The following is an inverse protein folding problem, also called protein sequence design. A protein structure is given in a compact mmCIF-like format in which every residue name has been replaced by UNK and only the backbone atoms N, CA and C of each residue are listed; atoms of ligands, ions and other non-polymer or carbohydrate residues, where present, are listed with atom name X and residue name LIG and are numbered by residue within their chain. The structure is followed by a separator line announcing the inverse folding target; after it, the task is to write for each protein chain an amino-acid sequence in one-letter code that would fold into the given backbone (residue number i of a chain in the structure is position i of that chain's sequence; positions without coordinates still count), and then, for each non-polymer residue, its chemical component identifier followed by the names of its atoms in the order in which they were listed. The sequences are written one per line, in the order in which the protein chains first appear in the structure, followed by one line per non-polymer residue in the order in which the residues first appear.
data_IF_410563875318
#
_entry.id   IF_410563875318
#
_cell.length_a   1.000
_cell.length_b   1.000
_cell.length_c   1.000
_cell.angle_alpha   90.00
_cell.angle_beta   90.00
_cell.angle_gamma   90.00
#
_symmetry.space_group_name_H-M   'P 1'
#
loop_
_entity.id
_entity.type
_entity.pdbx_description
1 polymer ?
#
# COMPACT_ATOMS: atom_id res chain seq x y z
N UNK A 1 14.04 -43.23 7.43
CA UNK A 1 13.36 -42.56 5.92
C UNK A 1 11.98 -41.78 6.05
N UNK A 2 12.25 -41.35 7.79
CA UNK A 2 10.84 -39.98 8.07
C UNK A 2 11.32 -38.62 7.78
N UNK A 3 13.18 -38.68 8.03
CA UNK A 3 13.65 -36.89 8.68
C UNK A 3 14.15 -36.57 7.51
N UNK A 4 14.24 -37.30 6.46
CA UNK A 4 14.68 -35.95 4.89
C UNK A 4 13.06 -35.33 4.44
N UNK A 5 12.14 -35.63 4.94
CA UNK A 5 10.63 -34.90 4.33
C UNK A 5 10.29 -34.16 5.16
N UNK A 6 10.60 -33.52 6.34
CA UNK A 6 10.58 -32.52 7.23
C UNK A 6 11.58 -31.51 6.83
N UNK A 7 12.68 -32.19 6.50
CA UNK A 7 13.56 -31.11 6.00
C UNK A 7 13.23 -30.52 4.92
N UNK A 8 12.80 -30.50 4.17
CA UNK A 8 12.56 -30.25 2.24
C UNK A 8 11.18 -28.79 2.74
N UNK A 9 10.19 -29.18 4.01
CA UNK A 9 9.59 -28.43 4.07
C UNK A 9 9.78 -27.18 5.06
N UNK A 10 10.12 -27.43 5.91
CA UNK A 10 11.08 -25.93 6.37
C UNK A 10 12.08 -25.22 5.86
N UNK A 11 12.71 -26.07 4.37
CA UNK A 11 12.93 -24.98 3.71
C UNK A 11 12.66 -24.10 2.62
N UNK A 12 11.25 -24.79 2.29
CA UNK A 12 10.45 -24.29 1.23
C UNK A 12 9.35 -22.86 2.16
N UNK A 13 9.48 -23.20 3.77
CA UNK A 13 8.84 -21.85 4.38
C UNK A 13 10.00 -21.15 4.13
N UNK A 14 11.10 -21.38 4.86
CA UNK A 14 11.82 -20.02 4.68
C UNK A 14 12.04 -19.41 3.38
N UNK A 15 11.99 -19.98 2.51
CA UNK A 15 12.00 -18.98 0.70
C UNK A 15 10.38 -18.60 0.91
N UNK A 16 9.76 -18.06 1.71
CA UNK A 16 8.44 -17.65 1.44
C UNK A 16 8.53 -16.18 2.61
N UNK A 17 9.50 -16.20 3.52
CA UNK A 17 9.77 -15.16 3.87
C UNK A 17 10.42 -13.84 3.54
N UNK A 18 10.97 -13.44 2.39
CA UNK A 18 11.43 -12.72 1.95
C UNK A 18 10.47 -11.51 1.13
N UNK A 19 9.65 -11.12 0.39
CA UNK A 19 9.00 -11.17 0.41
C UNK A 19 8.22 -9.75 0.43
N UNK A 20 8.14 -9.25 2.08
CA UNK A 20 7.68 -8.24 2.94
C UNK A 20 8.25 -7.25 3.64
N UNK A 21 9.55 -7.55 3.30
CA UNK A 21 10.30 -6.57 4.11
C UNK A 21 10.44 -5.05 3.57
N UNK A 22 10.65 -3.80 4.27
CA UNK A 22 10.82 -2.52 3.92
C UNK A 22 11.64 -2.57 3.08
N UNK A 23 11.34 -1.44 2.18
CA UNK A 23 12.96 -1.36 1.17
C UNK A 23 14.00 -0.76 2.31
N UNK A 24 15.00 -1.33 2.23
CA UNK A 24 16.56 -0.71 2.83
C UNK A 24 16.56 1.17 2.29
N UNK A 25 16.38 1.70 1.92
CA UNK A 25 16.26 2.81 1.65
C UNK A 25 14.64 3.45 0.67
N UNK A 26 13.73 3.87 1.45
CA UNK A 26 12.93 4.52 0.88
C UNK A 26 12.46 6.03 0.66
N UNK A 27 13.76 6.85 0.51
CA UNK A 27 13.84 8.23 -0.09
C UNK A 27 14.69 8.06 -1.48
N UNK A 28 14.44 6.85 -2.45
CA UNK A 28 14.96 6.89 -3.89
C UNK A 28 14.31 5.68 -4.30
N UNK A 29 13.33 6.28 -5.45
CA UNK A 29 13.04 5.09 -5.92
C UNK A 29 13.60 4.14 -6.79
N UNK A 30 14.84 4.48 -7.65
CA UNK A 30 15.73 3.26 -8.02
C UNK A 30 16.03 2.07 -7.49
N UNK A 31 16.89 3.02 -5.70
CA UNK A 31 17.07 1.93 -4.70
C UNK A 31 15.70 0.93 -4.24
N UNK A 32 14.49 1.10 -4.08
CA UNK A 32 13.44 0.84 -4.15
C UNK A 32 13.69 -0.22 -5.13
N UNK A 33 13.34 0.23 -6.34
CA UNK A 33 13.03 -0.61 -7.65
C UNK A 33 14.07 -1.99 -7.79
N UNK A 34 15.12 -1.87 -7.45
CA UNK A 34 16.64 -2.04 -7.36
C UNK A 34 16.23 -3.59 -6.44
N UNK A 35 16.07 -3.45 -5.07
CA UNK A 35 15.66 -4.46 -3.99
C UNK A 35 14.41 -4.81 -3.97
N UNK A 36 13.11 -4.36 -4.55
CA UNK A 36 11.66 -4.95 -4.97
C UNK A 36 11.45 -4.84 -6.62
N UNK A 37 12.23 -5.75 -7.45
CA UNK A 37 12.15 -5.40 -8.52
C UNK A 37 10.42 -5.67 -9.05
N UNK A 38 9.87 -6.31 -8.40
CA UNK A 38 8.40 -6.36 -9.31
C UNK A 38 7.70 -5.33 -8.58
N UNK A 39 8.33 -4.52 -7.75
CA UNK A 39 7.06 -3.12 -7.68
C UNK A 39 7.18 -2.37 -8.58
N UNK A 40 8.18 -2.07 -9.50
CA UNK A 40 7.97 -0.96 -10.84
C UNK A 40 7.06 -2.00 -11.79
N UNK A 41 6.65 -3.42 -11.99
CA UNK A 41 6.41 -3.92 -12.58
C UNK A 41 4.68 -3.49 -12.29
N UNK A 42 4.49 -3.73 -10.71
CA UNK A 42 3.05 -3.40 -10.22
C UNK A 42 3.11 -2.03 -10.67
N UNK A 43 3.86 -1.10 -10.49
CA UNK A 43 3.29 0.82 -10.22
C UNK A 43 3.46 0.82 -11.68
N UNK A 44 3.75 0.01 -12.94
CA UNK A 44 3.81 0.24 -14.05
C UNK A 44 2.39 0.44 -14.71
N UNK A 45 2.40 -0.95 -13.74
CA UNK A 45 0.53 -1.54 -14.73
C UNK A 45 -0.78 -1.02 -13.93
N UNK A 46 -0.23 0.36 -12.63
CA UNK A 46 -1.04 1.05 -12.25
C UNK A 46 -1.39 2.25 -12.86
N UNK A 47 -0.08 2.62 -13.65
CA UNK A 47 0.16 3.69 -13.97
C UNK A 47 -0.94 3.64 -15.21
N UNK A 48 -0.49 2.41 -16.24
CA UNK A 48 -0.97 2.33 -17.60
C UNK A 48 -2.92 2.19 -17.58
N UNK A 49 -2.87 1.18 -16.21
CA UNK A 49 -4.69 1.07 -15.79
C UNK A 49 -5.36 2.74 -15.15
N UNK A 50 -4.61 3.56 -14.94
CA UNK A 50 -5.22 4.34 -13.93
C UNK A 50 -5.16 6.00 -14.73
N UNK A 51 -3.53 6.50 -15.33
CA UNK A 51 -2.93 7.21 -15.67
C UNK A 51 -1.89 8.25 -14.25
N UNK A 52 -2.11 7.32 -13.31
CA UNK A 52 -1.56 8.02 -11.88
C UNK A 52 -0.13 7.99 -12.36
N UNK A 53 1.08 8.82 -12.73
CA UNK A 53 2.42 8.33 -12.58
C UNK A 53 3.04 7.44 -11.94
N UNK A 54 3.96 7.09 -11.60
CA UNK A 54 4.58 6.44 -10.51
C UNK A 54 5.16 6.78 -9.62
N UNK A 55 5.60 8.25 -9.42
CA UNK A 55 6.33 9.15 -8.18
C UNK A 55 5.13 9.26 -7.53
N UNK A 56 4.18 9.83 -8.15
CA UNK A 56 2.62 9.96 -7.07
C UNK A 56 2.21 8.77 -6.35
N UNK A 57 2.15 7.56 -6.87
CA UNK A 57 1.82 6.33 -6.18
C UNK A 57 3.04 6.00 -5.09
N UNK A 58 4.25 6.41 -4.78
CA UNK A 58 5.47 5.79 -4.76
C UNK A 58 5.61 7.31 -3.27
N UNK A 59 4.86 8.29 -3.57
CA UNK A 59 5.05 9.24 -2.59
C UNK A 59 3.58 9.02 -1.43
N UNK A 60 2.60 8.85 -2.38
CA UNK A 60 1.32 7.99 -0.94
C UNK A 60 1.90 7.38 -0.12
N UNK A 61 2.33 6.41 -0.85
CA UNK A 61 2.46 4.94 0.56
C UNK A 61 4.12 5.55 0.99
N UNK A 62 5.09 6.46 0.39
CA UNK A 62 5.88 6.51 1.44
C UNK A 62 5.35 7.92 2.43
N UNK A 63 4.36 8.64 2.33
CA UNK A 63 3.54 9.66 3.35
C UNK A 63 2.68 8.60 4.47
N UNK A 64 2.00 7.40 3.77
CA UNK A 64 1.16 6.83 4.61
C UNK A 64 1.68 5.78 5.47
N UNK A 65 2.60 5.59 5.32
CA UNK A 65 3.17 4.07 5.76
C UNK A 65 4.46 3.62 5.94
N UNK A 66 5.15 4.93 4.88
CA UNK A 66 6.94 4.44 4.63
C UNK A 66 7.60 3.85 4.46
N UNK A 67 6.20 2.59 3.50
CA UNK A 67 6.56 1.18 2.83
C UNK A 67 6.50 -0.28 3.72
N UNK A 68 5.71 0.43 5.14
CA UNK A 68 5.72 -0.57 5.69
C UNK A 68 4.10 -1.19 5.52
N UNK A 69 4.13 -2.41 5.49
CA UNK A 69 3.03 -3.55 4.74
C UNK A 69 1.66 -3.48 6.25
N UNK A 70 2.52 -3.42 7.61
CA UNK A 70 1.90 -3.53 8.45
C UNK A 70 1.21 -2.26 9.19
N UNK A 71 1.75 -1.26 8.45
CA UNK A 71 1.23 -0.20 9.27
C UNK A 71 -0.42 0.33 9.94
N UNK A 72 -0.14 0.60 10.99
CA UNK A 72 -1.40 0.85 11.59
C UNK A 72 -1.10 2.41 12.13
N UNK A 73 -2.19 2.96 12.46
CA UNK A 73 -2.79 4.43 13.64
C UNK A 73 -2.09 3.72 14.54
N UNK A 74 -1.39 5.01 15.63
CA UNK A 74 -1.16 4.55 17.06
C UNK A 74 -2.11 4.35 17.71
N UNK A 75 -2.76 3.92 18.41
CA UNK A 75 -3.48 4.09 19.73
C UNK A 75 -3.64 5.30 20.30
N UNK A 76 -4.41 5.58 20.72
CA UNK A 76 -5.10 6.59 21.49
C UNK A 76 -4.67 6.06 22.90
N UNK A 77 -4.19 6.77 24.04
CA UNK A 77 -4.19 6.24 25.07
C UNK A 77 -4.84 7.11 26.36
N UNK A 78 -5.61 6.39 26.88
CA UNK A 78 -6.08 7.12 28.29
C UNK A 78 -5.33 7.62 29.47
N UNK A 79 -5.32 8.65 29.81
CA UNK A 79 -4.32 9.11 31.02
C UNK A 79 -2.69 8.87 30.38
N UNK A 80 -2.91 9.05 29.41
CA UNK A 80 -1.54 8.67 28.61
C UNK A 80 -0.65 7.52 28.49
N UNK A 81 -1.22 6.69 29.51
CA UNK A 81 -0.65 5.25 29.99
C UNK A 81 -1.35 4.49 29.11
N UNK A 82 -2.49 3.92 29.33
CA UNK A 82 -3.39 2.43 28.49
C UNK A 82 -3.74 2.93 27.71
N UNK A 83 -3.70 2.05 26.73
CA UNK A 83 -3.91 1.72 25.55
C UNK A 83 -5.19 1.36 25.12
N UNK A 84 -5.99 2.13 24.42
CA UNK A 84 -7.48 2.36 24.26
C UNK A 84 -7.38 2.50 22.40
N UNK A 85 -8.85 2.57 21.94
CA UNK A 85 -9.21 2.43 20.71
C UNK A 85 -8.13 3.15 19.11
N UNK A 86 -8.13 2.60 18.42
CA UNK A 86 -6.90 3.00 17.20
C UNK A 86 -8.31 4.11 16.64
N UNK A 87 -7.75 5.31 16.30
CA UNK A 87 -8.36 6.59 15.97
C UNK A 87 -9.38 5.99 14.41
N UNK A 88 -8.58 5.66 13.58
CA UNK A 88 -8.83 4.96 12.18
C UNK A 88 -8.79 3.21 12.28
N UNK A 89 -9.27 3.07 11.11
CA UNK A 89 -9.30 1.26 10.58
C UNK A 89 -8.34 1.61 9.40
N UNK A 90 -7.56 2.06 8.74
CA UNK A 90 -6.52 2.76 8.13
C UNK A 90 -5.73 1.66 8.34
N UNK A 91 -5.12 0.91 7.16
CA UNK A 91 -3.79 -0.43 7.48
C UNK A 91 -3.52 -0.45 5.97
N UNK A 92 -2.10 -1.01 6.57
CA UNK A 92 -1.10 -1.86 5.25
C UNK A 92 -0.52 -0.21 4.56
N UNK A 93 0.14 -0.67 3.33
CA UNK A 93 0.61 0.54 2.21
C UNK A 93 -0.20 1.65 1.85
N UNK A 94 -0.91 1.55 1.98
CA UNK A 94 -1.77 2.49 1.25
C UNK A 94 -2.54 3.78 2.49
N UNK A 95 -2.53 2.73 3.81
CA UNK A 95 -3.40 3.35 5.14
C UNK A 95 -4.88 3.63 4.40
N UNK A 96 -5.02 3.02 3.27
CA UNK A 96 -7.08 3.02 3.33
C UNK A 96 -8.15 2.58 3.94
N UNK A 97 -8.71 3.45 4.75
CA UNK A 97 -9.70 3.26 5.69
C UNK A 97 -10.54 1.64 4.95
N UNK A 98 -10.98 0.91 6.05
CA UNK A 98 -11.99 -0.25 5.47
C UNK A 98 -13.25 0.35 4.89
N UNK A 99 -14.30 1.66 5.24
CA UNK A 99 -15.31 1.62 4.35
C UNK A 99 -14.73 1.90 2.76
N UNK A 100 -13.44 2.52 2.55
CA UNK A 100 -13.00 3.16 1.43
C UNK A 100 -12.31 1.70 0.15
N UNK A 101 -11.67 1.12 1.34
CA UNK A 101 -11.08 -0.18 0.45
C UNK A 101 -12.10 -1.34 -0.08
N UNK A 102 -13.24 -1.30 0.77
CA UNK A 102 -14.22 -1.99 0.21
C UNK A 102 -14.95 -1.52 -0.96
N UNK A 103 -15.45 -0.45 -1.18
CA UNK A 103 -15.76 0.50 -2.21
C UNK A 103 -14.87 0.22 -3.44
N UNK A 104 -13.75 0.08 -3.16
CA UNK A 104 -12.43 0.00 -4.02
C UNK A 104 -12.70 -1.68 -4.74
N UNK A 105 -13.21 -2.24 -3.61
CA UNK A 105 -13.05 -3.76 -4.37
C UNK A 105 -14.39 -3.75 -5.23
N UNK A 106 -15.46 -3.54 -4.50
CA UNK A 106 -17.01 -3.27 -5.18
C UNK A 106 -16.51 -2.37 -6.71
N UNK A 107 -16.10 -1.70 -6.70
CA UNK A 107 -16.15 -0.95 -7.98
C UNK A 107 -15.17 -1.20 -9.27
N UNK A 108 -13.65 -1.99 -8.94
CA UNK A 108 -12.58 -2.78 -9.70
C UNK A 108 -13.30 -4.21 -9.62
N UNK A 109 -13.96 -5.09 -9.24
CA UNK A 109 -14.27 -6.22 -9.03
C UNK A 109 -13.02 -7.19 -8.07
N UNK A 110 -12.53 -6.60 -8.17
CA UNK A 110 -10.77 -6.91 -7.58
C UNK A 110 -11.20 -7.38 -5.81
N UNK A 111 -12.46 -8.58 -5.70
CA UNK A 111 -13.09 -9.27 -4.25
C UNK A 111 -11.50 -9.63 -3.64
N UNK A 112 -10.15 -10.35 -4.02
CA UNK A 112 -9.12 -10.59 -3.61
C UNK A 112 -8.28 -9.87 -3.15
N UNK A 113 -8.66 -8.32 -3.34
CA UNK A 113 -7.10 -7.86 -3.00
C UNK A 113 -7.38 -7.81 -1.54
N UNK A 114 -6.02 -7.38 -1.06
CA UNK A 114 -5.59 -7.25 0.48
C UNK A 114 -5.29 -5.79 0.66
N UNK A 115 -5.30 -5.08 1.39
CA UNK A 115 -4.43 -3.75 2.16
C UNK A 115 -2.35 -3.81 1.98
N UNK A 116 -2.13 -5.70 2.38
CA UNK A 116 -0.77 -5.70 2.67
C UNK A 116 -0.04 -5.94 1.32
N UNK A 117 -0.94 -6.31 0.68
CA UNK A 117 0.30 -6.55 -0.88
C UNK A 117 0.49 -4.95 -1.86
N UNK A 118 1.81 -5.09 -2.20
CA UNK A 118 1.64 -3.88 -2.85
C UNK A 118 1.24 -3.34 -4.09
N UNK A 119 0.84 -4.81 -4.57
CA UNK A 119 0.54 -4.51 -6.40
C UNK A 119 -0.89 -3.75 -5.91
N UNK A 120 -2.16 -4.51 -4.67
CA UNK A 120 -2.82 -4.37 -4.90
C UNK A 120 -3.34 -2.27 -3.88
N UNK A 121 -2.29 -2.13 -3.02
CA UNK A 121 -1.92 -1.00 -2.64
C UNK A 121 -2.03 0.21 -3.83
N UNK A 122 -0.84 -0.22 -4.89
CA UNK A 122 -0.52 1.04 -5.77
C UNK A 122 -1.56 0.75 -6.82
N UNK A 123 -2.80 -0.09 -7.29
CA UNK A 123 -3.81 -0.03 -8.09
C UNK A 123 -4.71 0.23 -7.52
N UNK A 124 -4.89 0.45 -5.64
CA UNK A 124 -6.39 1.44 -5.10
C UNK A 124 -5.67 2.85 -5.40
N UNK A 125 -4.51 3.47 -5.22
CA UNK A 125 -3.88 4.37 -5.24
C UNK A 125 -4.52 5.35 -6.41
N UNK A 126 -3.99 4.40 -7.43
CA UNK A 126 -4.35 4.70 -9.06
C UNK A 126 -5.94 4.89 -8.90
N UNK A 127 -6.90 3.89 -8.45
CA UNK A 127 -8.22 4.43 -8.79
C UNK A 127 -8.72 5.44 -7.70
N UNK A 128 -7.92 5.62 -6.58
CA UNK A 128 -8.62 6.99 -5.90
C UNK A 128 -8.45 8.16 -6.43
N UNK A 129 -6.94 7.88 -6.99
CA UNK A 129 -6.63 9.86 -7.80
C UNK A 129 -7.19 9.74 -9.05
N UNK A 130 -8.04 8.47 -9.51
CA UNK A 130 -8.60 8.74 -10.72
C UNK A 130 -9.74 9.27 -10.11
N UNK A 131 -10.22 8.82 -9.19
CA UNK A 131 -11.63 9.74 -8.54
C UNK A 131 -11.53 10.80 -8.59
N UNK A 132 -10.72 11.36 -7.42
CA UNK A 132 -9.81 12.43 -6.79
C UNK A 132 -10.41 13.42 -8.57
N UNK A 133 -9.10 13.09 -9.44
CA UNK A 133 -9.65 13.90 -10.86
C UNK A 133 -10.73 14.13 -11.57
N UNK A 134 -12.02 12.91 -11.42
CA UNK A 134 -13.74 12.86 -12.14
C UNK A 134 -13.90 13.82 -10.85
N UNK A 135 -13.80 14.03 -9.56
CA UNK A 135 -14.65 14.42 -8.89
C UNK A 135 -14.49 16.13 -8.67
N UNK A 136 -13.09 16.59 -8.22
CA UNK A 136 -12.73 17.26 -7.59
C UNK A 136 -12.03 17.97 -8.91
N UNK A 137 -11.60 17.64 -9.83
CA UNK A 137 -11.00 18.60 -11.54
C UNK A 137 -9.13 18.46 -10.64
N UNK A 138 -8.72 17.71 -10.20
CA UNK A 138 -7.58 17.94 -9.78
C UNK A 138 -6.70 16.67 -10.43
N UNK A 139 -5.98 17.36 -11.44
CA UNK A 139 -4.73 16.58 -12.51
C UNK A 139 -4.08 15.56 -11.48
N UNK A 140 -4.04 13.87 -12.39
CA UNK A 140 -3.33 13.45 -11.72
C UNK A 140 -1.94 13.51 -11.59
N UNK A 141 -1.27 14.46 -12.18
CA UNK A 141 0.38 15.06 -12.19
C UNK A 141 0.22 15.92 -10.96
N UNK A 142 -0.73 16.33 -10.22
CA UNK A 142 -0.68 17.49 -9.07
C UNK A 142 -0.53 16.62 -7.90
N UNK A 143 1.31 16.60 -7.92
CA UNK A 143 1.28 15.33 -6.55
C UNK A 143 0.79 16.32 -4.85
N UNK A 144 0.98 17.22 -4.74
CA UNK A 144 0.64 17.98 -4.14
C UNK A 144 -0.95 17.91 -3.48
N UNK A 145 -1.82 18.54 -4.46
CA UNK A 145 -3.01 18.04 -4.91
C UNK A 145 -4.37 16.86 -4.46
N UNK A 146 -3.11 15.95 -4.95
CA UNK A 146 -4.23 14.69 -4.93
C UNK A 146 -3.63 13.96 -3.77
N UNK A 147 -2.15 14.45 -2.91
CA UNK A 147 -1.66 13.68 -1.55
C UNK A 147 -2.90 14.69 -0.75
N UNK A 148 -3.40 15.92 -0.60
CA UNK A 148 -4.76 16.56 0.29
C UNK A 148 -5.56 15.78 0.18
N UNK A 149 -6.02 15.63 -1.04
CA UNK A 149 -7.19 15.02 -1.63
C UNK A 149 -7.37 13.38 -0.64
N UNK A 150 -6.00 12.32 -0.88
CA UNK A 150 -5.98 11.22 -0.60
C UNK A 150 -6.03 11.42 0.96
N UNK A 151 -5.48 11.97 1.69
CA UNK A 151 -5.63 12.38 3.42
C UNK A 151 -6.86 12.67 3.99
N UNK A 152 -7.54 14.28 2.99
CA UNK A 152 -8.96 14.41 3.47
C UNK A 152 -9.89 13.91 3.46
N UNK A 153 -9.65 13.41 1.99
CA UNK A 153 -11.25 12.77 1.36
C UNK A 153 -11.76 13.96 0.36
N UNK A 154 -12.49 13.13 -0.10
CA UNK A 154 -13.21 14.47 -1.48
C UNK A 154 -14.55 14.76 -0.72
#
# INVERSE_FOLDING_TARGET
MFFLKNRSIILFFFLLMNCSSIPSNTSNSCLIFNEKYLWYKHTKKAEKKWGTPIYIQLAIIKMESDFDWLAKPPRQKIFKVIPFKRPSSSFGYSQAVKGTWEQYKKETGNKLATRVRFKDSVDFIGWYTNKTESILKISKKDAFRQYIAYHEGW
#
